data_IF_029163202775
#
_entry.id   IF_029163202775
#
_cell.length_a   1.000
_cell.length_b   1.000
_cell.length_c   1.000
_cell.angle_alpha   90.00
_cell.angle_beta   90.00
_cell.angle_gamma   90.00
#
_symmetry.space_group_name_H-M   'P 1'
#
loop_
_entity.id
_entity.type
_entity.pdbx_description
1 polymer ?
#
# COMPACT_ATOMS: atom_id res chain seq x y z
N UNK A 1 -15.10 1.13 -6.36
CA UNK A 1 -14.46 1.91 -4.80
C UNK A 1 -14.70 1.28 -3.80
N UNK A 2 -13.94 1.34 -2.73
CA UNK A 2 -14.01 0.26 -1.76
C UNK A 2 -15.08 0.79 -1.09
N UNK A 3 -15.72 -0.16 0.27
CA UNK A 3 -16.77 -0.02 1.34
C UNK A 3 -16.17 -0.90 2.10
N UNK A 4 -17.02 -0.07 3.20
CA UNK A 4 -16.81 -0.65 4.22
C UNK A 4 -17.21 -2.09 4.70
N UNK A 5 -16.54 -2.96 5.08
CA UNK A 5 -16.24 -4.58 5.60
C UNK A 5 -16.00 -5.01 3.88
N UNK A 6 -15.61 -4.58 3.38
CA UNK A 6 -14.86 -5.33 1.65
C UNK A 6 -13.82 -5.59 2.56
N UNK A 7 -13.23 -7.07 2.19
CA UNK A 7 -11.80 -7.21 1.89
C UNK A 7 -11.11 -7.72 1.07
N UNK A 8 -9.89 -7.38 0.77
CA UNK A 8 -8.91 -7.57 -0.36
C UNK A 8 -7.72 -8.62 0.24
N UNK A 9 -6.96 -9.16 -0.64
CA UNK A 9 -6.38 -10.58 -0.31
C UNK A 9 -5.28 -10.04 -1.83
N UNK A 10 -3.92 -10.10 -1.05
CA UNK A 10 -2.64 -9.99 -2.31
C UNK A 10 -2.19 -11.51 -2.65
N UNK A 11 -2.28 -11.97 -3.41
CA UNK A 11 -2.13 -13.18 -3.86
C UNK A 11 -0.51 -13.19 -3.60
N UNK A 12 0.00 -12.26 -3.88
CA UNK A 12 1.72 -12.33 -3.55
C UNK A 12 2.69 -12.37 -2.31
N UNK A 13 1.77 -11.73 -1.41
CA UNK A 13 2.64 -11.39 -0.16
C UNK A 13 1.38 -12.46 1.04
N UNK A 14 0.43 -12.83 0.53
CA UNK A 14 -0.80 -13.00 1.71
C UNK A 14 -1.57 -12.22 2.63
N UNK A 15 -0.46 -10.73 2.20
CA UNK A 15 -1.82 -10.08 3.42
C UNK A 15 -2.97 -9.32 2.93
N UNK A 16 -3.85 -9.11 3.61
CA UNK A 16 -5.45 -8.84 3.78
C UNK A 16 -5.67 -7.32 4.29
N UNK A 17 -6.47 -7.01 3.56
CA UNK A 17 -7.12 -5.48 3.53
C UNK A 17 -8.50 -5.42 4.12
N UNK A 18 -8.84 -5.17 5.41
CA UNK A 18 -10.00 -5.07 5.43
C UNK A 18 -10.75 -3.29 5.37
N UNK A 19 -11.37 -2.81 4.95
CA UNK A 19 -12.10 -1.36 4.87
C UNK A 19 -12.86 -1.38 6.18
N UNK A 20 -12.64 -0.48 7.04
CA UNK A 20 -13.89 -0.41 8.32
C UNK A 20 -14.01 1.50 7.76
N UNK A 21 -13.23 2.62 7.45
CA UNK A 21 -13.97 3.34 6.97
C UNK A 21 -13.37 4.06 5.78
N UNK A 22 -13.78 4.51 5.00
CA UNK A 22 -13.43 4.52 3.96
C UNK A 22 -13.87 6.32 3.27
N UNK A 23 -13.04 6.97 2.50
CA UNK A 23 -12.92 8.53 2.25
C UNK A 23 -14.32 8.79 1.78
N UNK A 24 -15.31 7.77 1.35
CA UNK A 24 -16.78 7.80 1.01
C UNK A 24 -17.52 8.43 2.10
N UNK A 25 -17.30 7.51 3.27
CA UNK A 25 -17.37 7.80 4.51
C UNK A 25 -17.32 8.86 5.85
N UNK A 26 -16.25 9.29 5.43
CA UNK A 26 -15.50 10.38 5.91
C UNK A 26 -15.18 11.54 5.70
N UNK A 27 -15.66 11.79 4.33
CA UNK A 27 -15.39 12.87 3.76
C UNK A 27 -14.29 13.16 3.48
N UNK A 28 -13.44 12.47 3.01
CA UNK A 28 -12.10 12.38 2.30
C UNK A 28 -10.66 12.18 3.18
N UNK A 29 -11.46 12.72 5.05
CA UNK A 29 -10.77 13.02 6.09
C UNK A 29 -9.41 11.69 6.46
N UNK A 30 -10.30 10.70 6.21
CA UNK A 30 -9.19 9.25 7.17
C UNK A 30 -9.83 8.24 6.08
N UNK A 31 -8.69 7.34 6.06
CA UNK A 31 -9.18 5.94 5.53
C UNK A 31 -8.28 5.01 6.82
N UNK A 32 -9.27 4.25 7.32
CA UNK A 32 -9.09 3.23 8.41
C UNK A 32 -9.27 1.29 7.63
N UNK A 33 -8.51 0.95 8.00
CA UNK A 33 -7.96 -0.51 7.70
C UNK A 33 -7.77 -1.60 8.63
N UNK A 34 -8.32 -2.72 8.62
CA UNK A 34 -7.51 -4.00 9.32
C UNK A 34 -6.58 -4.36 8.32
N UNK A 35 -5.47 -4.60 8.82
CA UNK A 35 -4.12 -5.16 8.11
C UNK A 35 -3.93 -6.74 8.89
N UNK A 36 -4.22 -7.41 8.03
CA UNK A 36 -3.54 -9.21 8.61
C UNK A 36 -2.65 -9.18 8.05
N UNK A 37 -1.38 -9.95 8.31
CA UNK A 37 0.10 -9.53 7.35
C UNK A 37 0.32 -10.99 8.50
N UNK A 38 0.66 -12.07 7.45
CA UNK A 38 0.78 -13.35 7.66
C UNK A 38 2.66 -13.22 8.47
N UNK A 39 2.99 -14.30 9.08
CA UNK A 39 4.08 -14.84 9.89
C UNK A 39 5.33 -14.18 9.19
N UNK A 40 6.03 -13.77 9.83
CA UNK A 40 7.73 -13.51 9.34
C UNK A 40 7.63 -13.02 7.69
N UNK A 41 6.53 -12.08 7.51
CA UNK A 41 6.35 -11.32 5.82
C UNK A 41 6.45 -9.69 6.27
N UNK A 42 6.87 -8.94 5.25
CA UNK A 42 7.07 -7.60 5.00
C UNK A 42 5.97 -7.40 3.64
N UNK A 43 5.52 -6.28 4.01
CA UNK A 43 4.65 -5.33 2.94
C UNK A 43 5.52 -5.12 1.34
N UNK A 44 4.57 -5.49 0.54
CA UNK A 44 5.29 -5.62 -0.85
C UNK A 44 5.25 -3.60 -1.44
N UNK A 45 6.63 -3.75 -1.69
CA UNK A 45 7.33 -2.26 -2.03
C UNK A 45 8.03 -1.69 -1.18
N UNK A 46 8.57 -2.70 -0.59
CA UNK A 46 9.51 -2.11 0.64
C UNK A 46 9.49 -0.52 0.91
N UNK A 47 10.76 -0.14 1.18
CA UNK A 47 10.72 1.30 1.93
C UNK A 47 10.07 2.56 0.93
N UNK A 48 9.33 3.31 1.37
CA UNK A 48 8.34 4.01 0.64
C UNK A 48 8.29 5.54 1.54
N UNK A 49 7.64 6.76 1.14
CA UNK A 49 7.41 7.46 1.60
C UNK A 49 5.56 7.99 1.40
N UNK A 50 5.02 8.80 2.63
CA UNK A 50 3.58 8.97 2.05
C UNK A 50 3.65 10.83 2.14
N UNK A 51 3.87 11.60 0.95
CA UNK A 51 4.23 12.82 1.08
C UNK A 51 3.01 13.83 1.66
N UNK A 52 2.08 13.09 1.51
CA UNK A 52 1.00 14.36 2.32
C UNK A 52 0.65 13.60 3.16
N UNK A 53 0.51 12.31 4.11
CA UNK A 53 -0.65 11.50 4.66
C UNK A 53 0.31 11.32 5.98
N UNK A 54 -0.41 11.26 6.80
CA UNK A 54 -0.16 10.66 8.32
C UNK A 54 -0.43 9.32 8.09
N UNK A 55 0.02 8.17 8.75
CA UNK A 55 -0.24 6.74 9.03
C UNK A 55 0.01 6.73 10.62
N UNK A 56 -1.17 5.88 11.23
CA UNK A 56 -1.23 5.84 12.20
C UNK A 56 -0.86 3.96 12.71
N UNK A 57 -0.61 3.49 13.17
CA UNK A 57 -0.59 2.14 13.19
C UNK A 57 -0.47 1.58 14.40
N UNK A 58 -1.75 0.95 14.72
CA UNK A 58 -2.15 0.61 16.23
C UNK A 58 -2.13 -1.32 16.32
N UNK A 59 -1.17 -2.02 16.72
CA UNK A 59 -0.89 -3.07 16.76
C UNK A 59 -1.97 -4.33 17.50
N UNK A 60 -2.93 -4.62 16.91
CA UNK A 60 -3.72 -5.54 17.70
C UNK A 60 -3.51 -6.92 17.72
N UNK A 61 -2.60 -7.84 17.37
CA UNK A 61 -1.98 -8.86 17.46
C UNK A 61 -0.63 -8.95 16.75
N UNK A 62 -0.24 -10.01 17.75
CA UNK A 62 1.47 -9.74 16.78
C UNK A 62 3.05 -9.20 17.00
N UNK A 63 3.75 -9.22 16.25
CA UNK A 63 4.86 -8.42 16.60
C UNK A 63 5.10 -7.80 15.11
N UNK A 64 5.24 -6.47 15.12
CA UNK A 64 5.55 -5.28 14.05
C UNK A 64 6.77 -4.94 14.52
N UNK A 65 7.58 -4.89 13.26
CA UNK A 65 8.60 -3.90 13.42
C UNK A 65 8.53 -3.00 12.26
N UNK A 66 8.52 -1.45 12.93
CA UNK A 66 8.66 -0.34 11.83
C UNK A 66 10.18 0.18 11.70
N UNK A 67 10.68 0.21 10.38
CA UNK A 67 11.79 1.12 9.99
C UNK A 67 11.17 2.43 9.63
N UNK A 68 11.61 3.55 10.40
CA UNK A 68 11.75 4.98 10.34
C UNK A 68 12.76 5.60 9.72
N UNK A 69 13.03 5.99 8.46
CA UNK A 69 14.76 6.10 8.03
C UNK A 69 15.78 5.25 8.92
N UNK A 70 16.91 5.64 9.54
CA UNK A 70 17.45 4.89 10.46
C UNK A 70 16.79 4.32 12.02
N UNK A 71 16.20 4.75 12.48
CA UNK A 71 14.90 3.95 13.72
C UNK A 71 14.78 3.10 13.49
N UNK A 72 14.60 1.99 14.45
CA UNK A 72 13.72 0.92 14.32
C UNK A 72 13.05 0.59 15.76
N UNK A 73 11.64 0.53 15.22
CA UNK A 73 10.66 0.04 16.31
C UNK A 73 10.36 -1.40 16.31
N UNK A 74 9.90 -2.11 17.12
CA UNK A 74 9.28 -3.38 17.17
C UNK A 74 8.14 -2.92 18.63
N UNK A 75 6.78 -2.82 17.82
CA UNK A 75 5.86 -2.93 18.90
C UNK A 75 4.70 -4.23 18.68
N UNK A 76 4.60 -4.47 19.46
CA UNK A 76 2.60 -5.44 19.91
C UNK A 76 2.57 -5.12 20.20
N UNK A 77 1.09 -5.94 20.92
CA UNK A 77 -0.32 -5.51 21.22
C UNK A 77 -0.42 -4.54 22.23
N UNK A 78 -1.71 -3.54 21.64
CA UNK A 78 -1.77 -2.36 22.56
C UNK A 78 -0.26 -1.28 21.77
N UNK A 79 0.14 -1.20 21.31
CA UNK A 79 1.12 -0.26 20.82
C UNK A 79 0.95 0.68 19.76
N UNK A 80 1.73 1.66 19.49
CA UNK A 80 1.18 2.42 18.68
C UNK A 80 2.07 3.38 18.16
N UNK A 81 2.30 3.58 16.33
CA UNK A 81 3.32 3.83 15.80
C UNK A 81 2.99 5.03 14.83
N UNK A 82 3.23 5.99 15.16
CA UNK A 82 2.89 7.36 14.49
C UNK A 82 4.25 7.29 12.77
N UNK A 83 3.18 7.41 11.64
CA UNK A 83 4.75 8.04 10.74
C UNK A 83 3.67 9.23 9.99
N UNK A 84 4.34 10.22 10.11
CA UNK A 84 4.30 11.61 9.51
C UNK A 84 4.53 11.32 8.32
N UNK A 85 3.70 12.78 7.44
CA UNK A 85 3.99 12.95 5.88
C UNK A 85 5.52 13.14 5.84
N UNK A 86 5.62 12.64 4.88
CA UNK A 86 7.25 12.69 3.91
C UNK A 86 8.54 11.96 4.94
N UNK A 87 8.18 11.10 5.61
CA UNK A 87 8.62 10.24 6.71
C UNK A 87 9.16 8.55 5.61
N UNK A 88 10.21 8.51 5.43
CA UNK A 88 10.71 7.45 4.75
C UNK A 88 10.67 6.54 6.19
N UNK A 89 9.58 5.29 5.33
CA UNK A 89 9.28 4.38 6.31
C UNK A 89 9.42 2.47 5.70
N UNK A 90 8.97 1.69 6.32
CA UNK A 90 8.65 0.35 6.08
C UNK A 90 8.11 -0.28 7.51
N UNK A 91 7.51 -1.54 7.04
CA UNK A 91 7.51 -2.55 8.36
C UNK A 91 7.05 -3.80 7.91
N UNK A 92 7.38 -4.63 8.80
CA UNK A 92 7.13 -6.10 8.90
C UNK A 92 6.32 -6.74 10.15
N UNK A 93 5.38 -7.78 9.62
CA UNK A 93 5.73 -8.78 10.64
C UNK A 93 6.92 -9.75 11.20
N UNK A 94 7.33 -9.59 12.28
CA UNK A 94 8.85 -10.22 12.53
C UNK A 94 8.20 -11.47 13.50
N UNK A 95 6.94 -11.91 14.30
CA UNK A 95 6.37 -12.58 14.83
C UNK A 95 6.51 -14.16 14.09
N UNK A 96 6.18 -15.14 15.05
CA UNK A 96 5.82 -16.53 14.39
C UNK A 96 4.60 -16.60 13.96
N UNK A 97 3.45 -15.82 14.55
CA UNK A 97 1.89 -15.91 14.39
C UNK A 97 1.66 -14.69 13.45
N UNK A 98 0.43 -14.73 13.02
CA UNK A 98 -0.28 -14.16 11.89
C UNK A 98 0.00 -12.48 13.25
N UNK A 99 -0.09 -11.37 12.30
CA UNK A 99 -0.21 -10.32 12.46
C UNK A 99 -1.50 -9.48 12.45
N UNK A 100 -2.41 -8.51 13.38
CA UNK A 100 -3.68 -7.99 13.19
C UNK A 100 -3.34 -6.48 13.22
N UNK A 101 -2.75 -5.45 12.59
CA UNK A 101 -2.96 -4.04 12.52
C UNK A 101 -4.03 -3.13 12.09
N UNK A 102 -4.50 -2.41 13.12
CA UNK A 102 -5.66 -1.21 12.54
C UNK A 102 -4.53 0.08 12.40
N UNK A 103 -4.66 0.35 10.76
CA UNK A 103 -4.43 1.67 10.27
C UNK A 103 -5.06 2.45 9.68
N UNK A 104 -4.91 3.68 10.41
CA UNK A 104 -5.16 4.78 9.67
C UNK A 104 -4.48 5.63 8.87
N UNK A 105 -4.89 6.15 7.92
CA UNK A 105 -4.18 7.13 6.75
C UNK A 105 -4.88 8.52 6.80
N UNK A 106 -4.46 10.07 7.18
CA UNK A 106 -5.12 10.80 7.35
C UNK A 106 -4.09 12.27 6.14
N UNK A 107 -4.88 12.62 5.15
CA UNK A 107 -6.10 12.77 4.29
C UNK A 107 -6.38 11.22 3.98
N UNK A 108 -7.12 10.51 3.50
CA UNK A 108 -7.44 9.52 2.75
C UNK A 108 -7.04 9.77 1.67
N UNK A 109 -6.69 10.61 0.69
CA UNK A 109 -6.83 10.75 -0.72
C UNK A 109 -7.07 9.75 -1.71
N UNK A 110 -6.19 8.99 -2.22
CA UNK A 110 -6.66 7.83 -3.49
C UNK A 110 -5.96 6.41 -2.69
N UNK A 111 -5.76 6.29 -1.57
CA UNK A 111 -4.95 5.36 -0.80
C UNK A 111 -5.62 3.73 -1.35
N UNK A 112 -7.45 3.82 -1.26
CA UNK A 112 -8.25 2.77 -1.55
C UNK A 112 -7.83 2.31 -2.89
N UNK A 113 -7.83 3.16 -3.68
CA UNK A 113 -7.70 3.54 -5.03
C UNK A 113 -6.20 2.67 -5.32
N UNK A 114 -5.04 3.16 -5.22
CA UNK A 114 -3.88 2.71 -4.46
C UNK A 114 -3.68 1.12 -4.41
N UNK A 115 -4.24 0.51 -3.00
CA UNK A 115 -4.61 -1.06 -2.70
C UNK A 115 -5.25 -1.48 -3.88
N UNK A 116 -6.61 -1.33 -4.03
CA UNK A 116 -7.15 -1.97 -5.16
C UNK A 116 -6.81 -1.85 -6.01
N UNK A 117 -5.77 -0.80 -7.01
CA UNK A 117 -4.86 -1.22 -8.13
C UNK A 117 -3.68 -2.52 -7.51
N UNK A 118 -2.99 -1.99 -6.67
CA UNK A 118 -1.58 -2.47 -6.11
C UNK A 118 -2.26 -4.19 -6.36
N UNK A 119 -3.48 -4.71 -5.70
CA UNK A 119 -4.25 -5.93 -5.40
C UNK A 119 -4.27 -6.53 -6.85
N UNK A 120 -5.17 -5.66 -7.59
CA UNK A 120 -5.25 -6.29 -8.76
C UNK A 120 -4.36 -6.49 -9.94
N UNK A 121 -3.39 -5.58 -10.04
CA UNK A 121 -2.05 -6.22 -10.43
C UNK A 121 -1.32 -7.29 -10.55
N UNK A 122 -1.39 -7.51 -8.70
CA UNK A 122 -0.97 -9.22 -8.12
C UNK A 122 -1.79 -10.09 -8.95
N UNK A 123 -3.10 -9.92 -8.86
CA UNK A 123 -4.44 -10.90 -8.76
C UNK A 123 -4.25 -11.36 -10.71
N UNK A 124 -3.71 -10.16 -11.44
CA UNK A 124 -3.89 -10.72 -13.09
C UNK A 124 -2.02 -11.06 -13.09
N UNK A 125 -1.18 -11.16 -12.08
CA UNK A 125 -0.04 -11.24 -12.58
C UNK A 125 0.92 -10.64 -13.30
N UNK A 126 0.75 -9.48 -12.87
CA UNK A 126 1.62 -8.37 -13.58
C UNK A 126 2.42 -7.62 -12.61
N UNK A 127 2.62 -8.30 -11.19
CA UNK A 127 3.51 -8.01 -10.18
C UNK A 127 5.05 -8.74 -10.76
N UNK A 128 6.26 -8.41 -10.12
CA UNK A 128 7.51 -8.98 -10.27
C UNK A 128 7.50 -9.63 -8.62
N UNK A 129 8.36 -10.59 -8.38
CA UNK A 129 9.32 -10.74 -7.11
C UNK A 129 9.22 -9.67 -6.09
N UNK A 130 8.49 -10.08 -5.00
CA UNK A 130 7.92 -8.78 -3.71
C UNK A 130 6.79 -8.03 -4.14
N UNK A 131 6.04 -8.35 -5.02
CA UNK A 131 5.12 -7.81 -5.47
C UNK A 131 4.92 -6.42 -6.26
N UNK A 132 6.16 -6.29 -6.59
CA UNK A 132 6.51 -4.83 -7.35
C UNK A 132 5.54 -5.18 -8.91
N UNK A 133 5.09 -4.02 -9.15
CA UNK A 133 4.64 -3.81 -10.43
C UNK A 133 5.29 -4.42 -11.52
N UNK A 134 5.02 -4.43 -12.69
CA UNK A 134 5.81 -4.78 -13.82
C UNK A 134 6.07 -3.24 -14.52
N UNK A 135 7.37 -3.39 -15.00
CA UNK A 135 7.91 -1.80 -15.02
C UNK A 135 7.06 -0.83 -15.88
N UNK A 136 6.38 -1.16 -16.98
CA UNK A 136 5.28 -0.12 -17.61
C UNK A 136 3.97 -0.05 -16.43
N UNK A 137 3.42 -0.85 -15.80
CA UNK A 137 2.61 -1.06 -14.77
C UNK A 137 3.24 -0.16 -13.99
N UNK A 138 4.26 -0.60 -13.06
CA UNK A 138 5.22 0.72 -12.19
C UNK A 138 5.00 1.92 -12.74
N UNK A 139 5.23 2.62 -13.95
CA UNK A 139 5.46 3.58 -14.16
C UNK A 139 4.18 4.38 -14.35
N UNK A 140 2.92 3.67 -14.84
CA UNK A 140 2.01 3.97 -14.53
C UNK A 140 1.31 4.33 -13.25
N UNK A 141 1.73 3.61 -12.12
CA UNK A 141 1.20 3.38 -10.76
C UNK A 141 1.72 5.00 -9.96
N UNK A 142 3.01 4.79 -10.25
CA UNK A 142 3.75 5.64 -9.66
C UNK A 142 3.46 6.85 -10.13
N UNK A 143 2.86 7.51 -11.26
CA UNK A 143 2.36 8.72 -11.73
C UNK A 143 0.71 8.69 -11.29
N UNK A 144 0.13 7.55 -11.09
CA UNK A 144 -1.39 7.61 -10.45
C UNK A 144 -1.31 8.10 -9.09
N UNK A 145 -0.27 7.41 -8.33
CA UNK A 145 -0.31 7.66 -6.82
C UNK A 145 0.87 8.33 -6.21
N UNK A 146 1.33 9.60 -6.78
CA UNK A 146 2.41 10.10 -6.44
C UNK A 146 2.74 11.43 -5.47
N UNK A 147 0.94 11.18 -5.05
CA UNK A 147 0.70 11.80 -3.39
C UNK A 147 0.35 10.89 -2.39
N UNK A 148 0.01 9.65 -2.58
CA UNK A 148 -0.20 8.68 -1.74
C UNK A 148 1.01 8.36 -1.55
N UNK A 149 1.86 7.28 -2.17
CA UNK A 149 2.97 6.91 -2.23
C UNK A 149 4.32 6.96 -3.26
N UNK A 150 5.71 6.82 -2.50
CA UNK A 150 6.48 7.16 -3.32
C UNK A 150 7.44 6.14 -2.63
N UNK A 151 8.24 5.60 -3.78
CA UNK A 151 9.59 4.74 -3.51
C UNK A 151 10.12 5.48 -2.99
N UNK A 152 11.28 4.84 -2.21
CA UNK A 152 12.19 5.63 -1.11
C UNK A 152 13.46 5.79 -1.96
N UNK A 153 13.91 5.21 -3.18
CA UNK A 153 15.33 4.96 -3.93
C UNK A 153 14.90 4.47 -5.47
N UNK A 154 15.32 4.86 -6.49
CA UNK A 154 16.24 6.24 -6.40
C UNK A 154 15.99 7.21 -6.07
N UNK A 155 16.47 8.62 -6.23
CA UNK A 155 15.79 9.92 -5.98
C UNK A 155 14.68 10.20 -6.77
N UNK A 156 13.55 11.19 -6.51
CA UNK A 156 12.33 11.16 -7.31
C UNK A 156 12.58 11.73 -9.03
N UNK A 157 13.95 12.79 -9.04
CA UNK A 157 14.45 13.44 -10.36
C UNK A 157 14.38 11.81 -11.23
N UNK A 158 15.19 11.29 -10.61
CA UNK A 158 15.74 10.28 -11.39
C UNK A 158 14.51 8.84 -12.17
N UNK A 159 13.71 8.59 -11.06
CA UNK A 159 12.63 8.14 -10.87
C UNK A 159 11.54 8.49 -12.28
N UNK A 160 11.66 10.00 -12.07
CA UNK A 160 10.82 10.55 -13.38
C UNK A 160 11.62 10.44 -14.66
N UNK A 161 12.89 10.25 -14.46
CA UNK A 161 13.37 10.34 -15.87
C UNK A 161 13.28 8.65 -16.44
N UNK A 162 13.11 7.78 -15.87
CA UNK A 162 13.50 6.40 -16.08
C UNK A 162 11.64 6.25 -16.25
N UNK A 163 11.18 6.16 -15.48
CA UNK A 163 9.71 6.22 -15.55
C UNK A 163 8.74 7.06 -16.74
N UNK A 164 9.07 8.07 -17.13
CA UNK A 164 7.84 8.64 -17.96
C UNK A 164 8.41 8.45 -19.42
N UNK A 165 9.36 8.07 -19.85
CA UNK A 165 9.05 7.63 -21.34
C UNK A 165 8.24 6.10 -20.94
N UNK A 166 8.61 5.33 -19.86
CA UNK A 166 7.50 4.08 -20.36
C UNK A 166 6.18 3.99 -20.03
N UNK A 167 6.28 5.41 -18.83
CA UNK A 167 4.25 5.54 -18.76
C UNK A 167 4.20 6.21 -20.29
N UNK A 168 4.76 7.02 -20.65
CA UNK A 168 4.45 7.08 -22.15
C UNK A 168 4.55 6.03 -23.46
N UNK A 169 5.07 4.98 -22.92
CA UNK A 169 4.72 3.67 -23.96
C UNK A 169 3.84 3.23 -24.06
N UNK A 170 3.63 3.11 -22.09
CA UNK A 170 2.49 2.05 -21.80
C UNK A 170 1.15 2.96 -22.13
N UNK A 171 1.08 4.30 -22.38
CA UNK A 171 -0.01 5.08 -22.86
C UNK A 171 -0.05 4.68 -24.22
N UNK A 172 0.40 4.81 -25.13
CA UNK A 172 0.89 4.88 -26.76
C UNK A 172 0.11 3.07 -27.19
N UNK A 173 0.86 2.13 -26.16
CA UNK A 173 0.65 0.67 -26.50
C UNK A 173 -1.05 0.33 -25.84
N UNK A 174 -2.09 1.41 -25.92
CA UNK A 174 -2.71 1.33 -25.17
C UNK A 174 -3.38 0.27 -23.51
N UNK A 175 -1.87 -0.19 -23.09
CA UNK A 175 -1.89 -0.71 -21.91
C UNK A 175 -2.76 -0.42 -20.69
N UNK A 176 -3.67 -1.50 -20.42
CA UNK A 176 -4.70 -1.33 -19.56
C UNK A 176 -4.44 -1.01 -18.24
N UNK A 177 -4.92 0.53 -17.99
CA UNK A 177 -4.89 0.88 -16.47
C UNK A 177 -5.16 -0.39 -15.31
N UNK A 178 -4.63 -0.32 -14.56
CA UNK A 178 -4.94 -1.53 -13.31
C UNK A 178 -6.33 -0.77 -13.07
N UNK A 179 -7.22 -1.51 -13.32
CA UNK A 179 -8.56 -1.03 -12.91
C UNK A 179 -9.07 -2.58 -11.45
N UNK A 180 -9.46 -2.26 -10.10
CA UNK A 180 -10.01 -2.77 -8.91
C UNK A 180 -10.71 -4.33 -10.39
N UNK A 181 -10.51 -5.17 -9.57
CA UNK A 181 -11.62 -6.36 -10.30
C UNK A 181 -12.71 -5.69 -10.02
N UNK A 182 -13.77 -6.03 -10.89
CA UNK A 182 -15.36 -5.69 -10.52
C UNK A 182 -15.81 -6.78 -9.29
N UNK A 183 -16.06 -6.02 -8.16
CA UNK A 183 -16.80 -7.42 -6.98
C UNK A 183 -17.32 -8.41 -7.43
N UNK A 184 -17.61 -9.69 -7.49
CA UNK A 184 -18.53 -10.62 -7.85
C UNK A 184 -19.29 -10.70 -6.79
N UNK A 185 -20.13 -9.60 -6.94
CA UNK A 185 -21.88 -9.57 -6.21
C UNK A 185 -22.39 -10.84 -6.22
N UNK A 186 -21.61 -12.03 -6.09
CA UNK A 186 -22.49 -13.50 -5.67
C UNK A 186 -23.78 -12.79 -4.70
N UNK A 187 -24.79 -12.78 -4.78
CA UNK A 187 -25.82 -12.84 -3.80
C UNK A 187 -26.32 -14.07 -2.95
#
# INVERSE_FOLDING_TARGET
MAHTGQTLENPASGERITFRRTSANTGGELLAIDLELPANRRVPGGQHIHPKQEERFEVVEGTMRFRMGRKRVVAGPGEVVVVPPGQKHDFANVGDDDALVRVEVRPALKMEQLFETAIGLAEQGRTMLGGIPRPLDLALFTQEFEDEAQGAFPPRWLQRIVLAPLAWLARRRGHPRAAPRPLDVRA
#
